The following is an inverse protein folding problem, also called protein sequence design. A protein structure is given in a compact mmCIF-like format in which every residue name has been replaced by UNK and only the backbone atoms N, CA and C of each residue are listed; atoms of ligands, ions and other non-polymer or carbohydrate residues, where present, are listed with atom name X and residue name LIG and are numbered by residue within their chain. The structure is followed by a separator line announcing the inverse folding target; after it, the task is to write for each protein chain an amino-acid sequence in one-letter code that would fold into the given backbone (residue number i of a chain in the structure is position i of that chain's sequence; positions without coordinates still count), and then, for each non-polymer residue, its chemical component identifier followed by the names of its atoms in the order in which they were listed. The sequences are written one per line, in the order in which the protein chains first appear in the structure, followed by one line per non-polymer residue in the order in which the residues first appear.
data_IF_841697260209
#
_entry.id   IF_841697260209
#
_cell.length_a   1.000
_cell.length_b   1.000
_cell.length_c   1.000
_cell.angle_alpha   90.00
_cell.angle_beta   90.00
_cell.angle_gamma   90.00
#
_symmetry.space_group_name_H-M   'P 1'
#
loop_
_entity.id
_entity.type
_entity.pdbx_description
1 polymer ?
#
# COMPACT_ATOMS: atom_id res chain seq x y z
N UNK A 1 75.51 -11.08 -43.29
CA UNK A 1 74.85 -12.26 -42.96
C UNK A 1 75.89 -12.97 -42.27
N UNK A 2 75.37 -12.84 -41.06
CA UNK A 2 75.46 -13.84 -39.34
C UNK A 2 75.11 -12.90 -38.49
N UNK A 3 74.15 -13.86 -37.59
CA UNK A 3 73.64 -13.81 -36.33
C UNK A 3 74.81 -13.14 -35.29
N UNK A 4 74.18 -12.67 -34.38
CA UNK A 4 73.63 -13.41 -32.67
C UNK A 4 73.39 -12.01 -31.94
N UNK A 5 72.22 -12.88 -30.69
CA UNK A 5 71.72 -11.94 -29.72
C UNK A 5 72.22 -11.71 -28.61
N UNK A 6 72.21 -10.36 -28.33
CA UNK A 6 72.58 -9.90 -26.96
C UNK A 6 71.06 -9.39 -25.80
N UNK A 7 69.90 -9.72 -25.32
CA UNK A 7 70.35 -10.00 -24.51
C UNK A 7 69.62 -9.03 -23.07
N UNK A 8 69.07 -8.50 -22.71
CA UNK A 8 68.85 -8.90 -21.20
C UNK A 8 67.33 -7.78 -20.95
N UNK A 9 66.15 -9.26 -20.10
CA UNK A 9 65.84 -8.52 -19.19
C UNK A 9 64.68 -7.15 -19.26
N UNK A 10 63.48 -7.46 -18.88
CA UNK A 10 62.47 -6.02 -18.44
C UNK A 10 61.40 -6.39 -18.28
N UNK A 11 60.76 -7.11 -16.81
CA UNK A 11 59.82 -6.48 -16.10
C UNK A 11 58.41 -6.41 -16.79
N UNK A 12 57.26 -7.72 -16.51
CA UNK A 12 56.18 -7.57 -16.27
C UNK A 12 55.54 -6.19 -16.26
N UNK A 13 54.82 -5.59 -16.90
CA UNK A 13 53.69 -4.33 -16.14
C UNK A 13 52.61 -4.71 -17.08
N UNK A 14 51.57 -5.99 -16.67
CA UNK A 14 50.26 -5.93 -17.09
C UNK A 14 49.85 -4.87 -16.39
N UNK A 15 49.81 -3.37 -16.94
CA UNK A 15 48.34 -2.50 -16.43
C UNK A 15 46.69 -2.89 -17.01
N UNK A 16 46.22 -3.91 -15.99
CA UNK A 16 44.61 -4.26 -16.69
C UNK A 16 44.12 -3.30 -15.61
N UNK A 17 43.92 -1.99 -16.72
CA UNK A 17 42.95 -0.85 -16.32
C UNK A 17 41.28 -1.76 -15.63
N UNK A 18 41.27 -2.26 -14.46
CA UNK A 18 39.81 -2.49 -14.02
C UNK A 18 39.02 -0.72 -14.30
N UNK A 19 38.14 -0.71 -14.81
CA UNK A 19 37.38 0.26 -15.17
C UNK A 19 36.04 -0.25 -14.42
N UNK A 20 36.18 0.02 -13.26
CA UNK A 20 34.79 -0.05 -12.25
C UNK A 20 34.23 0.77 -13.00
N UNK A 21 32.75 0.28 -13.93
CA UNK A 21 31.95 1.26 -13.80
C UNK A 21 31.12 0.99 -12.60
N UNK A 22 31.08 2.25 -12.04
CA UNK A 22 30.41 2.37 -11.33
C UNK A 22 29.05 2.75 -11.76
N UNK A 23 28.54 1.73 -11.96
CA UNK A 23 26.72 1.87 -11.82
C UNK A 23 25.90 2.62 -10.80
N UNK A 24 26.03 3.75 -10.77
CA UNK A 24 25.68 4.59 -9.69
C UNK A 24 23.83 4.42 -10.23
N UNK A 25 23.43 3.50 -10.02
CA UNK A 25 22.32 3.77 -9.49
C UNK A 25 21.68 4.69 -8.85
N UNK A 26 21.40 6.04 -9.67
CA UNK A 26 20.62 6.79 -9.33
C UNK A 26 19.57 6.87 -9.60
N UNK A 27 18.87 6.01 -7.73
CA UNK A 27 17.71 6.25 -7.55
C UNK A 27 17.27 8.00 -8.13
N UNK A 28 16.43 8.14 -8.78
CA UNK A 28 15.65 9.12 -9.28
C UNK A 28 15.26 9.74 -7.98
N UNK A 29 16.07 11.11 -7.83
CA UNK A 29 15.31 11.42 -6.77
C UNK A 29 13.46 11.55 -6.95
N UNK A 30 12.55 10.96 -6.29
CA UNK A 30 11.31 10.73 -6.48
C UNK A 30 11.23 12.08 -6.23
N UNK A 31 10.55 12.82 -7.05
CA UNK A 31 10.39 14.34 -6.68
C UNK A 31 8.67 14.09 -5.98
N UNK A 32 8.53 14.31 -4.59
CA UNK A 32 7.37 14.57 -3.72
C UNK A 32 6.06 14.89 -4.60
N UNK A 33 4.90 14.14 -4.65
CA UNK A 33 3.99 14.59 -5.42
C UNK A 33 3.40 16.29 -4.87
N UNK A 34 2.72 17.46 -5.48
CA UNK A 34 2.44 18.65 -5.19
C UNK A 34 1.19 18.56 -4.46
N UNK A 35 0.59 17.34 -4.38
CA UNK A 35 -0.78 17.22 -3.76
C UNK A 35 -0.96 15.61 -2.83
N UNK A 36 -1.60 15.96 -1.96
CA UNK A 36 -1.93 14.41 -1.29
C UNK A 36 -3.01 13.88 -2.10
N UNK A 37 -3.26 12.82 -2.35
CA UNK A 37 -4.18 11.62 -2.87
C UNK A 37 -4.32 10.79 -1.97
N UNK A 38 -5.19 10.01 -1.63
CA UNK A 38 -5.28 8.68 -1.41
C UNK A 38 -6.15 7.81 -2.38
N UNK A 39 -5.11 6.77 -2.64
CA UNK A 39 -5.90 6.12 -3.46
C UNK A 39 -6.07 4.00 -3.26
N UNK A 40 -6.28 4.25 -1.62
CA UNK A 40 -6.71 3.18 -1.63
C UNK A 40 -7.51 3.50 0.07
N UNK A 41 -8.30 2.54 0.46
CA UNK A 41 -9.14 2.59 1.50
C UNK A 41 -8.19 2.06 2.68
N UNK A 42 -7.07 1.66 2.70
CA UNK A 42 -6.31 1.55 3.83
C UNK A 42 -5.69 2.90 4.71
N UNK A 43 -5.73 2.53 5.99
CA UNK A 43 -5.10 3.46 7.06
C UNK A 43 -4.10 3.57 7.84
N UNK A 44 -3.28 3.78 8.00
CA UNK A 44 -2.39 4.09 9.12
C UNK A 44 -2.57 4.52 10.74
N UNK A 45 -2.27 3.92 11.47
CA UNK A 45 -2.40 4.81 12.75
C UNK A 45 -0.98 4.98 13.46
N UNK A 46 -0.74 6.33 13.40
CA UNK A 46 0.64 7.18 13.85
C UNK A 46 0.53 7.78 15.32
N UNK A 47 0.72 6.88 16.73
CA UNK A 47 0.70 7.38 17.88
C UNK A 47 -1.36 7.72 18.17
N UNK A 48 -2.14 6.86 18.11
CA UNK A 48 -3.64 6.80 17.80
C UNK A 48 -4.50 7.91 16.92
N UNK A 49 -3.40 8.80 15.97
CA UNK A 49 -3.65 9.16 15.03
C UNK A 49 -3.98 8.61 13.69
N UNK A 50 -5.04 8.64 13.14
CA UNK A 50 -5.76 8.15 12.05
C UNK A 50 -4.72 8.55 10.43
N UNK A 51 -4.46 8.14 9.74
CA UNK A 51 -4.27 9.02 8.37
C UNK A 51 -4.42 8.26 7.11
N UNK A 52 -4.70 8.87 6.37
CA UNK A 52 -5.19 8.72 4.72
C UNK A 52 -3.77 7.67 4.24
N UNK A 53 -3.85 6.91 3.84
CA UNK A 53 -2.43 6.34 2.83
C UNK A 53 -2.66 6.61 1.25
N UNK A 54 -1.76 7.26 0.47
CA UNK A 54 -1.50 7.00 -0.73
C UNK A 54 -1.55 5.95 -1.87
N UNK A 55 -1.62 4.75 -0.90
CA UNK A 55 -1.21 3.39 -1.95
C UNK A 55 -1.60 2.03 -0.46
N UNK A 56 -1.89 1.13 -0.71
CA UNK A 56 -1.90 -0.19 0.26
C UNK A 56 -0.38 -0.46 0.18
N UNK A 57 -0.19 -1.13 1.70
CA UNK A 57 1.55 -1.86 1.73
C UNK A 57 1.09 -3.09 0.79
N UNK A 58 -0.34 -3.35 0.47
CA UNK A 58 -0.32 -4.72 -0.39
C UNK A 58 -0.13 -4.30 -1.76
N UNK A 59 -0.23 -3.24 -2.15
CA UNK A 59 -0.30 -3.26 -3.40
C UNK A 59 0.10 -3.56 -4.66
N UNK A 60 1.83 -3.93 -4.31
CA UNK A 60 2.98 -5.13 -5.03
C UNK A 60 2.52 -6.45 -4.93
N UNK A 61 1.53 -6.98 -4.00
CA UNK A 61 0.76 -8.36 -4.03
C UNK A 61 -0.26 -8.47 -4.64
N UNK A 62 -0.09 -9.03 -5.91
CA UNK A 62 -1.31 -8.90 -7.19
C UNK A 62 -2.38 -9.61 -6.40
N UNK A 63 -3.58 -9.38 -6.66
CA UNK A 63 -5.00 -10.12 -6.04
C UNK A 63 -5.51 -9.69 -4.60
N UNK A 64 -4.61 -8.86 -4.06
CA UNK A 64 -4.75 -8.49 -2.76
C UNK A 64 -6.31 -7.60 -2.64
N UNK A 65 -6.48 -7.01 -3.46
CA UNK A 65 -7.87 -6.63 -4.12
C UNK A 65 -9.03 -7.57 -3.56
N UNK A 66 -8.92 -8.75 -4.10
CA UNK A 66 -10.49 -9.52 -4.26
C UNK A 66 -10.45 -10.62 -2.82
N UNK A 67 -9.58 -10.15 -1.83
CA UNK A 67 -9.24 -11.24 -0.99
C UNK A 67 -10.76 -11.75 0.13
N UNK A 68 -11.47 -9.92 0.06
CA UNK A 68 -12.65 -10.53 0.95
C UNK A 68 -13.84 -9.99 0.79
N UNK A 69 -14.61 -10.93 0.37
CA UNK A 69 -16.37 -10.31 -0.27
C UNK A 69 -16.85 -10.23 1.13
N UNK A 70 -16.54 -9.07 1.63
CA UNK A 70 -17.36 -8.32 3.05
C UNK A 70 -19.16 -8.06 2.02
N UNK A 71 -20.11 -8.92 2.53
CA UNK A 71 -21.25 -8.48 1.86
C UNK A 71 -22.14 -7.31 2.87
N UNK A 72 -21.31 -5.98 2.98
CA UNK A 72 -21.82 -4.88 2.97
C UNK A 72 -22.63 -4.12 1.49
N UNK A 73 -23.54 -3.66 2.02
CA UNK A 73 -24.32 -3.24 0.65
C UNK A 73 -23.75 -1.21 0.18
N UNK A 74 -22.86 -1.13 -0.53
CA UNK A 74 -22.16 -0.21 -0.62
C UNK A 74 -23.19 1.27 -0.45
N UNK A 75 -23.84 1.35 1.08
CA UNK A 75 -24.36 2.88 0.96
C UNK A 75 -22.94 3.64 1.22
N UNK A 76 -22.50 4.13 -0.03
CA UNK A 76 -21.35 4.93 0.07
C UNK A 76 -22.63 6.63 0.75
N UNK A 77 -22.37 6.94 2.01
CA UNK A 77 -22.59 7.84 2.67
C UNK A 77 -22.20 9.37 2.17
N UNK A 78 -22.30 10.92 2.15
CA UNK A 78 -21.38 11.64 1.62
C UNK A 78 -20.68 12.11 2.45
N UNK A 79 -19.68 10.95 2.79
CA UNK A 79 -18.24 11.61 3.90
C UNK A 79 -18.06 12.95 3.77
N UNK A 80 -17.41 13.64 4.29
CA UNK A 80 -16.57 15.26 4.40
C UNK A 80 -15.02 14.57 3.10
N UNK A 81 -14.67 15.07 2.28
CA UNK A 81 -12.85 14.39 1.69
C UNK A 81 -11.85 14.80 2.68
N UNK A 82 -11.17 13.71 2.73
CA UNK A 82 -10.38 13.46 4.01
C UNK A 82 -11.09 12.54 4.70
N UNK A 83 -12.11 11.94 4.90
CA UNK A 83 -12.75 11.47 6.08
C UNK A 83 -11.96 9.79 5.80
N UNK A 84 -12.11 9.30 4.44
CA UNK A 84 -11.92 7.88 4.07
C UNK A 84 -11.16 8.62 2.74
N UNK A 85 -10.48 6.99 2.29
CA UNK A 85 -9.32 7.17 1.19
C UNK A 85 -10.35 6.60 0.13
N UNK A 86 -9.47 6.41 -1.21
CA UNK A 86 -10.68 5.95 -2.37
C UNK A 86 -11.01 4.00 -2.41
N UNK A 87 -12.50 3.86 -2.67
CA UNK A 87 -12.40 2.64 -2.93
C UNK A 87 -11.86 1.43 -3.99
N UNK A 88 -10.51 1.48 -3.56
CA UNK A 88 -9.80 0.45 -4.61
C UNK A 88 -10.38 -1.06 -4.48
N UNK A 89 -10.99 -1.74 -3.03
CA UNK A 89 -11.02 -3.03 -2.57
C UNK A 89 -12.45 -2.96 -1.52
N UNK A 90 -13.04 -3.78 -1.30
CA UNK A 90 -13.90 -3.93 -0.49
C UNK A 90 -14.01 -3.98 1.03
N UNK A 91 -12.71 -3.80 1.51
CA UNK A 91 -12.09 -3.47 2.95
C UNK A 91 -11.15 -2.79 2.74
N UNK A 92 -10.52 -1.98 4.25
CA UNK A 92 -9.82 -1.37 4.87
C UNK A 92 -8.58 -2.38 5.37
N UNK A 93 -7.46 -2.63 4.85
CA UNK A 93 -6.43 -2.81 5.81
C UNK A 93 -5.78 -1.54 6.35
N UNK A 94 -5.83 -2.29 8.49
CA UNK A 94 -5.58 -1.16 9.55
C UNK A 94 -4.36 -1.44 9.58
N UNK A 95 -2.85 -0.88 9.61
CA UNK A 95 -1.83 -0.50 9.66
C UNK A 95 -1.36 0.18 10.87
N UNK A 96 -0.53 -0.09 11.87
CA UNK A 96 -0.06 0.70 12.95
C UNK A 96 1.31 0.66 13.09
N UNK A 97 1.97 1.26 13.76
CA UNK A 97 3.51 1.50 14.16
C UNK A 97 3.19 0.59 15.40
N UNK A 98 4.59 -0.09 16.13
CA UNK A 98 4.83 -0.24 17.22
C UNK A 98 6.37 -0.32 17.18
N UNK A 99 6.98 0.50 18.02
CA UNK A 99 8.42 0.71 18.11
C UNK A 99 9.05 0.95 16.56
N UNK A 100 8.62 1.70 16.01
CA UNK A 100 8.90 1.84 14.84
C UNK A 100 8.72 0.70 13.53
N UNK A 101 8.22 0.07 14.07
CA UNK A 101 7.65 -1.51 13.33
C UNK A 101 6.38 -1.11 12.71
N UNK A 102 5.82 -1.50 11.74
CA UNK A 102 5.13 -1.72 10.52
C UNK A 102 4.23 -2.78 10.80
N UNK A 103 2.97 -3.06 11.70
CA UNK A 103 1.81 -4.40 11.61
C UNK A 103 0.64 -4.06 10.88
N UNK A 104 0.05 -5.02 10.10
CA UNK A 104 -0.66 -5.07 9.74
C UNK A 104 -1.97 -5.70 11.04
N UNK A 105 -2.77 -4.64 11.39
CA UNK A 105 -3.62 -5.07 12.82
C UNK A 105 -4.99 -5.95 12.70
N UNK A 106 -5.25 -5.37 11.83
CA UNK A 106 -6.82 -5.53 11.72
C UNK A 106 -6.98 -5.33 10.25
N UNK A 107 -8.31 -6.09 9.26
CA UNK A 107 -8.93 -5.92 8.05
C UNK A 107 -10.37 -5.48 8.39
N UNK A 108 -11.36 -4.96 7.72
CA UNK A 108 -12.24 -4.03 8.53
C UNK A 108 -12.98 -4.05 6.69
N UNK A 109 -14.47 -4.16 6.80
CA UNK A 109 -15.52 -4.03 5.78
C UNK A 109 -15.77 -2.60 5.20
N UNK A 110 -15.47 -2.27 4.42
CA UNK A 110 -16.20 -0.77 4.15
C UNK A 110 -17.50 -0.93 4.82
N UNK A 111 -17.78 0.42 5.55
CA UNK A 111 -18.94 0.49 6.02
C UNK A 111 -19.82 1.58 5.75
N UNK A 112 -20.78 1.94 5.96
CA UNK A 112 -21.57 3.07 5.90
C UNK A 112 -21.56 3.97 6.63
N UNK A 113 -20.09 3.71 8.28
CA UNK A 113 -19.84 4.31 8.84
C UNK A 113 -18.32 5.13 8.33
N UNK A 114 -17.63 6.42 8.58
CA UNK A 114 -16.42 6.49 7.99
C UNK A 114 -15.23 6.27 9.17
N UNK A 115 -15.67 4.91 9.89
CA UNK A 115 -14.76 4.59 11.11
C UNK A 115 -14.42 3.10 10.62
N UNK A 116 -13.50 3.61 11.23
CA UNK A 116 -12.53 1.82 11.20
C UNK A 116 -12.56 1.28 12.57
N UNK A 117 -13.07 -0.13 12.87
CA UNK A 117 -13.04 -0.84 13.53
C UNK A 117 -11.95 -2.25 14.16
N UNK A 118 -10.92 -1.95 14.89
CA UNK A 118 -9.84 -3.09 15.31
C UNK A 118 -10.22 -4.51 15.05
N UNK A 119 -11.05 -4.91 14.15
CA UNK A 119 -11.37 -6.16 13.74
C UNK A 119 -10.13 -6.99 13.14
N UNK A 120 -9.92 -8.08 14.22
CA UNK A 120 -8.68 -9.29 14.07
C UNK A 120 -9.13 -10.25 13.10
N UNK A 121 -10.66 -10.48 12.90
CA UNK A 121 -11.16 -11.62 12.47
C UNK A 121 -10.79 -12.17 11.11
N UNK A 122 -10.42 -11.57 10.19
CA UNK A 122 -9.59 -11.74 8.86
C UNK A 122 -8.56 -11.48 9.02
N UNK A 123 -8.07 -11.77 10.04
CA UNK A 123 -6.40 -11.56 9.79
C UNK A 123 -5.72 -12.98 9.55
N UNK A 124 -6.13 -14.23 10.06
CA UNK A 124 -5.93 -15.98 9.65
C UNK A 124 -6.31 -15.75 7.94
N UNK A 125 -7.05 -15.06 7.45
CA UNK A 125 -7.17 -15.01 5.94
C UNK A 125 -6.31 -14.42 5.51
N UNK A 126 -5.95 -13.07 5.22
CA UNK A 126 -4.54 -12.59 4.97
C UNK A 126 -3.88 -13.06 5.66
N UNK A 127 -3.29 -13.73 6.74
CA UNK A 127 -2.05 -14.66 6.71
C UNK A 127 -1.53 -15.38 5.75
N UNK A 128 -2.72 -16.14 5.40
CA UNK A 128 -2.60 -17.38 4.43
C UNK A 128 -2.12 -16.57 2.70
N UNK A 129 -3.44 -16.05 3.07
CA UNK A 129 -3.12 -14.78 1.53
C UNK A 129 -1.28 -14.09 1.27
N UNK A 130 -0.35 -13.76 2.42
CA UNK A 130 0.96 -13.53 2.25
C UNK A 130 1.57 -14.80 2.41
N UNK A 131 1.62 -15.51 3.30
CA UNK A 131 2.13 -16.85 2.61
C UNK A 131 2.06 -17.22 1.53
N UNK A 132 1.17 -17.33 0.78
CA UNK A 132 1.27 -17.98 -0.59
C UNK A 132 1.59 -16.75 -1.13
N UNK A 133 1.74 -15.49 -1.28
CA UNK A 133 2.53 -14.61 -1.73
C UNK A 133 4.34 -14.55 -1.29
N UNK A 134 4.57 -15.41 -0.13
CA UNK A 134 5.46 -15.42 -0.11
C UNK A 134 6.40 -14.05 0.92
N UNK A 135 5.67 -13.45 1.10
CA UNK A 135 5.64 -12.12 1.72
C UNK A 135 5.96 -11.91 3.15
N UNK A 136 5.75 -12.72 3.88
CA UNK A 136 5.40 -13.65 5.52
C UNK A 136 5.98 -15.17 5.25
N UNK A 137 6.64 -15.80 5.92
CA UNK A 137 7.06 -17.22 6.32
C UNK A 137 5.99 -18.15 7.05
N UNK A 138 5.60 -18.98 6.39
CA UNK A 138 4.58 -20.21 7.10
C UNK A 138 5.45 -20.75 8.67
N UNK A 139 6.21 -20.92 8.63
CA UNK A 139 7.01 -21.57 10.06
C UNK A 139 6.86 -20.15 10.96
N UNK A 140 6.98 -18.88 10.49
CA UNK A 140 7.14 -17.73 11.33
C UNK A 140 5.68 -17.47 11.79
N UNK A 141 4.88 -17.58 10.96
CA UNK A 141 3.40 -16.89 10.64
C UNK A 141 2.32 -17.70 11.39
N UNK A 142 1.66 -17.87 12.97
CA UNK A 142 0.89 -18.68 13.20
C UNK A 142 -0.61 -17.81 12.50
N UNK A 143 -1.86 -18.78 12.55
CA UNK A 143 -3.16 -18.47 11.36
C UNK A 143 -4.04 -18.23 12.78
N UNK A 144 -3.47 -17.21 13.87
CA UNK A 144 -4.42 -16.68 14.66
C UNK A 144 -5.19 -15.34 14.49
N UNK A 145 -5.33 -14.69 15.22
CA UNK A 145 -5.99 -13.17 15.02
C UNK A 145 -4.63 -12.45 15.95
N UNK A 146 -3.26 -12.52 15.76
CA UNK A 146 -2.30 -11.79 16.36
C UNK A 146 -1.79 -10.78 14.82
N UNK A 147 -1.26 -9.75 15.26
CA UNK A 147 -1.28 -8.76 14.28
C UNK A 147 0.39 -9.19 12.93
N UNK A 148 0.18 -8.85 12.02
CA UNK A 148 1.40 -9.43 11.43
C UNK A 148 2.61 -8.25 10.88
N UNK A 149 3.45 -8.73 11.23
CA UNK A 149 4.93 -7.88 11.00
C UNK A 149 4.89 -7.33 9.46
N UNK A 150 5.04 -6.45 8.82
CA UNK A 150 4.98 -5.70 7.50
C UNK A 150 6.58 -6.26 7.13
N UNK A 151 7.44 -7.20 7.39
CA UNK A 151 8.69 -7.34 6.59
C UNK A 151 8.89 -7.41 5.25
N UNK A 152 8.07 -7.05 4.90
CA UNK A 152 8.10 -7.05 2.96
C UNK A 152 7.86 -5.39 2.65
N UNK A 153 7.96 -4.75 3.48
CA UNK A 153 7.52 -3.37 2.77
C UNK A 153 8.90 -2.49 2.82
N UNK A 154 9.37 -1.86 2.22
CA UNK A 154 10.42 -1.48 1.73
C UNK A 154 10.00 -0.10 0.63
N UNK A 155 10.44 1.24 0.64
CA UNK A 155 10.25 2.37 -0.02
C UNK A 155 9.36 2.90 0.52
N UNK A 156 8.83 4.19 0.13
CA UNK A 156 8.23 5.56 0.27
C UNK A 156 7.11 6.15 0.31
N UNK A 157 5.70 6.02 1.32
CA UNK A 157 4.28 6.65 1.28
C UNK A 157 4.46 7.83 1.76
N UNK A 158 3.11 8.11 1.11
CA UNK A 158 2.02 9.22 1.70
C UNK A 158 1.37 9.30 2.33
N UNK A 159 1.32 9.91 3.50
CA UNK A 159 0.01 10.12 4.23
C UNK A 159 -0.23 11.38 4.49
N UNK A 160 -1.92 11.24 5.03
CA UNK A 160 -1.98 12.38 5.34
C UNK A 160 -3.18 12.61 6.58
N UNK A 161 -3.62 13.19 7.57
CA UNK A 161 -4.28 12.97 8.91
C UNK A 161 -5.29 13.29 8.37
N UNK A 162 -6.21 12.06 8.73
CA UNK A 162 -8.02 11.71 8.17
C UNK A 162 -8.50 12.47 9.22
N UNK A 163 -9.85 13.15 8.64
CA UNK A 163 -10.71 13.86 9.37
C UNK A 163 -11.87 12.82 9.75
N UNK A 164 -11.51 12.77 11.19
CA UNK A 164 -12.02 12.24 12.51
C UNK A 164 -12.92 12.64 12.97
N UNK A 165 -13.81 13.69 12.85
CA UNK A 165 -15.01 14.42 13.22
C UNK A 165 -16.15 14.31 12.18
N UNK A 166 -16.93 13.68 12.18
CA UNK A 166 -18.51 13.97 12.09
C UNK A 166 -19.47 14.69 12.51
N UNK A 167 -19.46 15.87 11.87
CA UNK A 167 -20.30 16.75 12.93
C UNK A 167 -19.78 18.26 13.28
N UNK A 168 -18.63 18.18 12.89
CA UNK A 168 -18.09 19.88 13.34
C UNK A 168 -17.77 20.27 12.10
N UNK A 169 -18.01 21.74 11.95
CA UNK A 169 -17.62 22.24 11.00
C UNK A 169 -16.17 22.45 10.20
N UNK A 170 -15.88 21.61 9.25
CA UNK A 170 -14.48 21.10 9.11
C UNK A 170 -13.67 21.93 7.65
N UNK A 171 -13.42 23.14 7.65
CA UNK A 171 -12.56 23.47 6.34
C UNK A 171 -12.17 22.89 6.09
N UNK A 172 -11.87 22.35 4.50
CA UNK A 172 -11.80 21.45 3.84
C UNK A 172 -10.79 22.22 2.52
N UNK A 173 -10.76 23.32 2.69
CA UNK A 173 -10.02 24.18 2.19
C UNK A 173 -8.93 24.24 2.69
N UNK A 174 -9.15 24.47 4.16
CA UNK A 174 -7.44 24.45 4.83
C UNK A 174 -6.63 22.89 4.83
N UNK A 175 -7.51 21.96 5.14
CA UNK A 175 -7.14 20.17 4.72
C UNK A 175 -6.46 20.42 3.68
N UNK A 176 -6.89 20.68 2.31
CA UNK A 176 -6.94 20.29 1.16
C UNK A 176 -5.13 20.83 1.39
N UNK A 177 -5.02 21.85 1.60
CA UNK A 177 -3.70 23.20 1.91
C UNK A 177 -2.80 22.33 2.87
N UNK A 178 -3.10 21.82 3.73
CA UNK A 178 -2.28 21.57 4.86
C UNK A 178 -1.18 20.40 4.20
N UNK A 179 -0.41 20.63 5.00
CA UNK A 179 1.14 19.19 4.67
C UNK A 179 0.60 18.31 4.67
N UNK A 180 1.43 17.66 4.27
CA UNK A 180 1.15 15.94 4.51
C UNK A 180 2.24 15.62 4.86
N UNK A 181 2.90 13.48 4.88
CA UNK A 181 3.47 13.38 5.22
C UNK A 181 4.54 12.09 4.37
N UNK A 182 5.59 12.22 4.16
CA UNK A 182 6.57 10.94 3.44
C UNK A 182 6.65 10.07 4.29
N UNK A 183 6.12 8.70 4.52
CA UNK A 183 6.94 7.97 5.27
C UNK A 183 8.39 6.89 4.46
N UNK A 184 9.64 6.95 4.90
CA UNK A 184 9.92 6.14 4.97
C UNK A 184 10.38 4.81 5.26
N UNK A 185 10.02 3.13 4.70
CA UNK A 185 10.23 2.34 5.33
C UNK A 185 11.58 1.21 4.94
N UNK A 186 11.71 0.28 5.66
CA UNK A 186 13.05 -0.75 5.23
C UNK A 186 12.46 -1.63 5.66
N UNK A 187 12.32 -2.91 5.26
CA UNK A 187 11.53 -4.36 6.00
C UNK A 187 10.56 -3.64 6.98
N UNK A 188 9.98 -2.98 6.85
CA UNK A 188 8.72 -2.75 7.66
C UNK A 188 9.17 -1.59 8.74
N UNK A 189 10.48 -1.01 9.08
CA UNK A 189 10.84 -0.17 9.96
C UNK A 189 11.01 0.67 9.17
N UNK A 190 9.76 2.00 9.68
CA UNK A 190 9.88 3.31 9.75
C UNK A 190 11.41 3.90 9.52
N UNK A 191 11.98 4.56 9.01
CA UNK A 191 13.40 4.94 9.15
C UNK A 191 13.46 6.32 9.14
N UNK A 192 12.57 6.92 8.34
CA UNK A 192 12.31 8.54 7.96
C UNK A 192 10.83 8.90 8.01
N UNK A 193 10.29 10.26 8.78
CA UNK A 193 9.68 11.21 8.42
C UNK A 193 10.18 12.55 8.01
N UNK A 194 8.79 12.76 6.95
CA UNK A 194 9.08 14.41 6.06
C UNK A 194 8.14 14.88 6.08
N UNK A 195 7.99 15.84 6.24
CA UNK A 195 6.82 16.84 6.43
C UNK A 195 6.98 17.19 4.39
N UNK A 196 5.82 17.39 4.33
CA UNK A 196 5.56 17.73 2.97
C UNK A 196 4.41 18.95 2.58
N UNK A 197 4.91 20.26 2.00
CA UNK A 197 4.21 21.20 1.59
C UNK A 197 2.87 20.63 0.66
N UNK A 198 1.71 21.45 0.85
CA UNK A 198 0.90 20.99 -0.13
C UNK A 198 1.22 22.41 -1.35
N UNK A 199 1.50 22.20 -2.58
CA UNK A 199 1.48 23.31 -3.53
C UNK A 199 0.12 23.65 -4.46
N UNK A 200 0.14 24.67 -5.36
CA UNK A 200 -0.70 24.92 -5.91
C UNK A 200 -1.22 24.09 -6.91
N UNK A 201 -2.02 23.63 -7.27
CA UNK A 201 -2.35 22.64 -8.41
C UNK A 201 -1.90 23.20 -9.98
N UNK A 202 -1.75 22.67 -10.33
CA UNK A 202 -1.24 23.09 -11.95
C UNK A 202 -2.21 22.33 -12.73
N UNK A 203 -2.26 22.10 -14.06
CA UNK A 203 -2.92 21.63 -14.99
C UNK A 203 -2.24 20.12 -15.54
N UNK A 204 -1.00 19.97 -15.15
CA UNK A 204 -0.32 18.58 -15.30
C UNK A 204 -1.00 17.96 -14.32
N UNK A 205 -0.97 18.47 -13.00
CA UNK A 205 -1.35 17.56 -11.93
C UNK A 205 -2.62 17.10 -12.16
N UNK A 206 -3.68 17.80 -12.26
CA UNK A 206 -5.05 17.81 -12.91
C UNK A 206 -5.56 16.58 -13.93
N UNK A 207 -4.72 16.71 -15.11
CA UNK A 207 -4.37 15.56 -16.01
C UNK A 207 -3.93 14.07 -15.39
N UNK A 208 -3.05 14.42 -14.28
CA UNK A 208 -2.34 12.99 -13.98
C UNK A 208 -3.81 12.54 -13.06
N UNK A 209 -4.10 13.54 -11.97
CA UNK A 209 -5.34 13.13 -11.15
C UNK A 209 -6.64 12.37 -12.21
N UNK A 210 -6.83 13.27 -13.08
CA UNK A 210 -8.13 12.55 -14.13
C UNK A 210 -7.61 11.18 -14.66
N UNK A 211 -6.29 11.05 -14.86
CA UNK A 211 -5.80 10.14 -15.31
C UNK A 211 -6.07 8.44 -14.54
N UNK A 212 -5.21 8.76 -13.21
CA UNK A 212 -5.24 8.11 -12.10
C UNK A 212 -7.08 7.47 -11.99
N UNK A 213 -7.54 8.33 -11.79
CA UNK A 213 -9.18 8.52 -11.67
C UNK A 213 -9.67 7.40 -12.24
N UNK A 214 -9.91 8.09 -13.90
CA UNK A 214 -10.30 7.01 -14.83
C UNK A 214 -9.79 4.98 -14.43
N UNK A 215 -8.41 5.24 -14.41
CA UNK A 215 -7.83 4.28 -14.33
C UNK A 215 -8.58 3.16 -12.87
N UNK A 216 -8.63 3.97 -11.51
CA UNK A 216 -9.10 3.41 -10.01
C UNK A 216 -10.72 2.83 -10.41
N UNK A 217 -11.84 3.50 -11.32
CA UNK A 217 -12.87 3.26 -11.14
C UNK A 217 -12.77 2.35 -12.29
N UNK A 218 -11.78 2.10 -13.52
CA UNK A 218 -12.16 0.57 -14.03
C UNK A 218 -11.83 -0.80 -13.26
N UNK A 219 -10.61 -0.57 -12.19
CA UNK A 219 -10.67 -1.21 -11.23
C UNK A 219 -11.32 -1.71 -10.27
N UNK A 220 -12.35 -0.57 -10.02
CA UNK A 220 -13.08 -0.86 -9.22
C UNK A 220 -14.25 -1.79 -9.81
N UNK A 221 -14.53 -1.34 -11.04
CA UNK A 221 -15.41 -1.95 -11.62
C UNK A 221 -15.20 -3.64 -11.88
N UNK A 222 -13.60 -3.91 -12.43
CA UNK A 222 -13.58 -5.50 -12.30
C UNK A 222 -13.64 -6.24 -10.99
N UNK A 223 -13.68 -5.71 -9.67
CA UNK A 223 -13.24 -5.85 -8.16
C UNK A 223 -14.69 -6.10 -8.00
N UNK A 224 -15.70 -5.40 -8.40
CA UNK A 224 -17.17 -5.29 -8.36
C UNK A 224 -17.37 -6.58 -9.17
N UNK A 225 -17.09 -6.57 -10.20
CA UNK A 225 -17.99 -7.86 -11.10
C UNK A 225 -17.47 -9.53 -10.30
N UNK A 226 -16.05 -9.46 -10.44
CA UNK A 226 -15.51 -10.61 -9.64
C UNK A 226 -15.90 -10.58 -8.18
N UNK A 227 -16.86 -9.74 -7.34
CA UNK A 227 -17.03 -9.70 -6.51
C UNK A 227 -18.73 -10.15 -6.14
N UNK A 228 -19.63 -9.68 -6.98
CA UNK A 228 -20.27 -10.43 -7.87
C UNK A 228 -20.83 -12.07 -8.20
N UNK A 229 -19.53 -12.08 -8.99
CA UNK A 229 -19.59 -13.73 -9.50
C UNK A 229 -19.43 -14.65 -8.27
N UNK A 230 -18.46 -14.01 -7.44
CA UNK A 230 -18.14 -14.74 -6.22
C UNK A 230 -19.43 -15.08 -5.09
N UNK A 231 -20.07 -13.80 -4.94
CA UNK A 231 -21.75 -13.65 -4.02
C UNK A 231 -22.39 -14.79 -4.60
N UNK A 232 -22.48 -14.82 -6.65
CA UNK A 232 -23.67 -15.37 -7.14
C UNK A 232 -23.23 -17.29 -6.05
N UNK A 233 -21.88 -17.08 -6.83
CA UNK A 233 -21.40 -18.66 -6.61
C UNK A 233 -21.52 -19.15 -4.56
N UNK A 234 -21.49 -17.96 -3.68
CA UNK A 234 -21.22 -18.17 -2.44
C UNK A 234 -22.99 -18.63 -2.10
N UNK A 235 -24.23 -17.82 -2.90
CA UNK A 235 -25.74 -18.14 -2.45
C UNK A 235 -25.60 -19.42 -3.05
N UNK A 236 -24.74 -19.86 -4.02
CA UNK A 236 -25.22 -21.47 -4.87
C UNK A 236 -24.93 -22.39 -4.36
N UNK A 237 -24.15 -21.88 -3.03
CA UNK A 237 -23.47 -23.36 -1.59
C UNK A 237 -24.04 -22.88 -0.61
N UNK A 238 -25.41 -22.27 -0.46
CA UNK A 238 -26.14 -22.15 0.41
C UNK A 238 -27.37 -22.06 0.13
N UNK A 239 -28.04 -23.32 0.46
CA UNK A 239 -29.59 -22.46 1.16
C UNK A 239 -30.34 -21.38 1.58
N UNK A 240 -31.76 -21.27 0.87
CA UNK A 240 -32.41 -20.02 1.97
C UNK A 240 -32.25 -20.18 3.23
N UNK A 241 -31.84 -21.19 3.73
CA UNK A 241 -31.44 -21.37 5.12
C UNK A 241 -30.21 -20.94 5.94
N UNK A 242 -29.57 -20.41 4.81
CA UNK A 242 -28.18 -20.39 4.99
C UNK A 242 -27.08 -21.99 5.50
N UNK A 243 -27.95 -23.10 5.15
CA UNK A 243 -27.05 -24.65 5.15
C UNK A 243 -26.40 -24.42 3.59
N UNK A 244 -25.18 -24.77 4.12
CA UNK A 244 -24.14 -25.22 3.51
C UNK A 244 -25.11 -26.36 2.42
N UNK A 245 -25.33 -26.66 0.90
CA UNK A 245 -26.05 -27.30 0.23
C UNK A 245 -24.84 -28.48 -0.02
N UNK A 246 -24.98 -29.57 0.88
CA UNK A 246 -23.59 -31.19 0.35
C UNK A 246 -23.88 -31.40 -1.14
N UNK A 247 -22.77 -31.30 -1.40
CA UNK A 247 -22.96 -32.07 -2.91
C UNK A 247 -23.37 -33.57 -3.13
#
# INVERSE_FOLDING_TARGET
MKKVYHGKRGIAMFILGIWILITSCADSVKVPPRQFHSWTSDVIFLDSTRYLMDRSPLYGLGGYEYLLPIGVTMIDPPYPPGTIGNDDKKYAAIWTLVDSMLYLRAIDGIRTVPRVYMSTQYIPEMKKFLISKKAVKKAETPLDKTPIRAAWVTGLFYVKKAVDKPGEFFDLGAWRKSPFQELTFDEGKLVSVREIETLPVTEDDEKEYQKKLIENRENRGKVNEYMERYHLKYLDLYDDNNNKVPF
#
